data_IF_010885567749
#
_entry.id   IF_010885567749
#
_cell.length_a   1.000
_cell.length_b   1.000
_cell.length_c   1.000
_cell.angle_alpha   90.00
_cell.angle_beta   90.00
_cell.angle_gamma   90.00
#
_symmetry.space_group_name_H-M   'P 1'
#
loop_
_entity.id
_entity.type
_entity.pdbx_description
1 polymer ?
#
# COMPACT_ATOMS: atom_id res chain seq x y z
N UNK A 1 -12.15 22.88 -24.22
CA UNK A 1 -12.14 23.47 -23.21
C UNK A 1 -13.21 22.62 -21.78
N UNK A 2 -12.76 22.38 -20.61
CA UNK A 2 -13.45 21.78 -20.15
C UNK A 2 -13.35 22.89 -18.76
N UNK A 3 -14.87 23.27 -17.99
CA UNK A 3 -14.92 23.97 -16.99
C UNK A 3 -15.60 23.18 -15.96
N UNK A 4 -15.04 22.77 -14.73
CA UNK A 4 -15.36 22.27 -13.62
C UNK A 4 -15.24 22.75 -12.37
N UNK A 5 -16.44 22.38 -11.65
CA UNK A 5 -17.37 23.61 -10.82
C UNK A 5 -17.45 22.63 -9.43
N UNK A 6 -16.40 22.64 -7.87
CA UNK A 6 -16.11 22.00 -7.12
C UNK A 6 -17.24 22.88 -6.12
N UNK A 7 -17.63 23.94 -6.18
CA UNK A 7 -18.55 24.90 -5.28
C UNK A 7 -19.14 23.65 -4.06
N UNK A 8 -19.97 22.35 -4.77
CA UNK A 8 -20.58 21.53 -4.00
C UNK A 8 -19.86 20.49 -3.35
N UNK A 9 -18.71 20.02 -3.34
CA UNK A 9 -17.60 19.07 -3.30
C UNK A 9 -17.38 19.14 -2.04
N UNK A 10 -17.81 18.34 -0.91
CA UNK A 10 -17.96 18.22 0.95
C UNK A 10 -15.96 17.10 0.09
N UNK A 11 -15.56 18.15 1.13
CA UNK A 11 -14.06 17.51 1.39
C UNK A 11 -13.94 16.40 2.28
N UNK A 12 -14.41 15.33 1.63
CA UNK A 12 -14.26 14.12 1.90
C UNK A 12 -13.07 13.72 2.83
N UNK A 13 -12.12 14.16 2.56
CA UNK A 13 -10.82 13.47 2.91
C UNK A 13 -9.79 15.27 3.09
N UNK A 14 -9.24 15.18 4.25
CA UNK A 14 -8.05 16.09 4.48
C UNK A 14 -7.56 14.79 4.04
N UNK A 15 -6.17 15.31 3.35
CA UNK A 15 -4.74 14.72 3.54
C UNK A 15 -4.63 14.30 4.50
N UNK A 16 -4.19 12.89 4.68
CA UNK A 16 -3.46 12.29 6.34
C UNK A 16 -2.07 13.23 6.25
N UNK A 17 -2.07 13.42 7.56
CA UNK A 17 -1.05 14.44 8.16
C UNK A 17 0.33 13.54 8.27
N UNK A 18 1.36 14.00 8.29
CA UNK A 18 2.86 13.65 8.03
C UNK A 18 2.73 12.80 9.66
N UNK A 19 3.48 11.54 9.56
CA UNK A 19 3.32 10.74 10.47
C UNK A 19 3.54 9.24 10.42
N UNK A 20 3.51 8.50 11.25
CA UNK A 20 4.22 6.83 11.39
C UNK A 20 2.62 6.53 12.22
N UNK A 21 1.82 5.62 10.97
CA UNK A 21 1.10 4.98 10.97
C UNK A 21 0.53 3.39 11.28
N UNK A 22 0.34 2.53 12.34
CA UNK A 22 0.14 0.94 12.30
C UNK A 22 -0.93 0.71 11.08
N UNK A 23 -0.97 0.05 10.14
CA UNK A 23 -1.61 -0.13 9.16
C UNK A 23 -1.97 -2.13 9.06
N UNK A 24 -3.05 -2.46 8.73
CA UNK A 24 -3.19 -3.67 8.49
C UNK A 24 -3.46 -4.03 6.71
N UNK A 25 -2.95 -4.90 6.11
CA UNK A 25 -3.02 -5.33 5.05
C UNK A 25 -4.30 -6.28 4.62
N UNK A 26 -5.23 -5.53 3.83
CA UNK A 26 -6.61 -6.14 3.64
C UNK A 26 -6.87 -6.61 2.08
N UNK A 27 -5.75 -6.06 1.43
CA UNK A 27 -5.82 -6.78 -0.38
C UNK A 27 -4.49 -6.34 -1.26
N UNK A 28 -4.22 -7.70 -1.63
CA UNK A 28 -2.75 -7.07 -2.14
C UNK A 28 -2.94 -8.51 -3.70
N UNK A 29 -3.18 -6.92 -5.15
CA UNK A 29 -3.36 -7.39 -5.99
C UNK A 29 -1.97 -7.39 -7.06
N UNK A 30 -1.57 -8.65 -7.91
CA UNK A 30 -1.22 -8.50 -9.18
C UNK A 30 -1.53 -7.74 -10.17
N UNK A 31 -1.12 -6.61 -10.84
CA UNK A 31 -1.18 -5.23 -11.77
C UNK A 31 -0.42 -5.61 -13.02
N UNK A 32 -0.64 -5.16 -14.29
CA UNK A 32 0.55 -4.60 -15.08
C UNK A 32 0.21 -3.30 -15.71
N UNK A 33 1.32 -2.38 -15.40
CA UNK A 33 1.39 -1.11 -16.09
C UNK A 33 1.05 -1.12 -17.05
N UNK A 34 0.03 -0.21 -17.64
CA UNK A 34 0.07 0.45 -19.10
C UNK A 34 0.51 0.98 -20.02
N UNK A 35 1.88 1.49 -19.47
CA UNK A 35 2.96 2.53 -19.97
C UNK A 35 3.86 1.70 -20.37
N UNK A 36 4.61 0.57 -19.03
CA UNK A 36 6.11 -0.03 -19.25
C UNK A 36 5.16 -1.66 -19.37
N UNK A 37 4.38 -2.18 -19.36
CA UNK A 37 3.97 -3.47 -19.66
C UNK A 37 4.38 -4.27 -18.29
N UNK A 38 4.84 -3.53 -17.49
CA UNK A 38 5.96 -4.54 -16.08
C UNK A 38 4.72 -4.61 -14.66
N UNK A 39 4.86 -6.09 -14.49
CA UNK A 39 4.51 -5.75 -13.60
C UNK A 39 4.38 -5.16 -12.17
N UNK A 40 3.62 -5.37 -11.21
CA UNK A 40 3.80 -4.74 -9.91
C UNK A 40 2.71 -5.30 -9.11
N UNK A 41 3.18 -5.18 -7.88
CA UNK A 41 1.99 -5.75 -6.86
C UNK A 41 1.59 -4.67 -5.93
N UNK A 42 0.11 -4.05 -6.11
CA UNK A 42 -0.53 -3.13 -5.95
C UNK A 42 -1.43 -3.55 -3.93
N UNK A 43 -0.80 -2.89 -3.17
CA UNK A 43 -1.03 -3.42 -1.61
C UNK A 43 -1.70 -2.29 -1.03
N UNK A 44 -3.19 -2.60 -0.82
CA UNK A 44 -4.26 -1.98 -0.43
C UNK A 44 -4.06 -2.18 1.69
N UNK A 45 -4.15 -1.13 1.99
CA UNK A 45 -3.57 -0.69 3.86
C UNK A 45 -4.91 0.01 4.25
N UNK A 46 -4.84 -0.67 5.68
CA UNK A 46 -6.09 0.02 6.21
C UNK A 46 -5.24 0.30 7.45
N UNK A 47 -5.39 1.90 7.73
CA UNK A 47 -4.84 2.23 9.10
C UNK A 47 -5.69 1.96 10.25
N UNK A 48 -4.88 1.60 11.33
CA UNK A 48 -5.29 0.86 12.42
C UNK A 48 -4.90 2.54 13.54
N UNK A 49 -6.28 2.70 14.25
CA UNK A 49 -5.96 3.91 14.87
C UNK A 49 -7.12 3.92 15.95
N UNK A 50 -6.79 5.02 17.21
CA UNK A 50 -7.45 4.86 18.40
C UNK A 50 -8.59 6.48 17.78
N UNK A 51 -7.88 7.32 17.23
CA UNK A 51 -8.82 8.41 16.37
C UNK A 51 -9.51 7.91 15.29
N UNK A 52 -11.07 8.33 15.90
CA UNK A 52 -11.67 7.62 14.71
C UNK A 52 -12.09 8.40 12.82
N UNK A 53 -11.16 10.08 13.33
CA UNK A 53 -11.19 10.55 12.35
C UNK A 53 -9.73 9.72 11.23
N UNK A 54 -8.99 9.20 11.53
CA UNK A 54 -7.47 8.61 10.79
C UNK A 54 -7.86 7.11 11.12
N UNK A 55 -8.92 6.26 11.81
CA UNK A 55 -8.68 4.25 11.64
C UNK A 55 -9.77 4.49 10.31
N UNK A 56 -9.65 3.27 9.81
CA UNK A 56 -9.68 2.63 9.17
C UNK A 56 -9.92 3.47 7.32
N UNK A 57 -9.10 4.22 7.39
CA UNK A 57 -8.20 5.54 6.51
C UNK A 57 -7.63 4.17 5.28
N UNK A 58 -8.14 4.57 3.97
CA UNK A 58 -7.38 3.37 3.04
C UNK A 58 -5.45 4.20 2.66
N UNK A 59 -4.58 3.62 3.02
CA UNK A 59 -3.32 3.83 2.13
C UNK A 59 -3.10 2.69 0.87
N UNK A 60 -2.49 3.11 0.15
CA UNK A 60 -1.80 2.22 -1.30
C UNK A 60 -0.42 2.10 -1.54
N UNK A 61 0.20 0.98 -1.36
CA UNK A 61 1.61 1.33 -1.66
C UNK A 61 1.96 0.56 -2.96
N UNK A 62 2.83 0.60 -4.35
CA UNK A 62 3.01 0.12 -4.90
C UNK A 62 4.36 -0.70 -4.86
N UNK A 63 4.96 -1.58 -4.91
CA UNK A 63 6.16 -2.29 -5.23
C UNK A 63 6.45 -2.78 -6.98
N UNK A 64 7.22 -2.58 -7.44
CA UNK A 64 7.54 -3.22 -8.74
C UNK A 64 8.16 -4.40 -8.77
N UNK A 65 7.91 -5.32 -10.09
CA UNK A 65 8.34 -6.35 -9.84
C UNK A 65 9.78 -6.74 -10.99
N UNK A 66 10.51 -4.84 -11.27
CA UNK A 66 10.97 -4.85 -11.68
C UNK A 66 12.42 -5.24 -11.03
N UNK A 67 13.45 -6.04 -11.86
CA UNK A 67 14.88 -6.41 -10.95
C UNK A 67 15.58 -5.26 -10.02
N UNK A 68 15.35 -4.21 -10.88
CA UNK A 68 16.11 -2.71 -10.56
C UNK A 68 15.24 -2.15 -8.83
N UNK A 69 13.93 -2.64 -8.68
CA UNK A 69 13.35 -2.38 -8.02
C UNK A 69 12.74 -3.39 -6.93
N UNK A 70 13.20 -4.74 -6.95
CA UNK A 70 12.98 -5.75 -5.98
C UNK A 70 13.29 -5.63 -4.62
N UNK A 71 14.13 -4.50 -4.59
CA UNK A 71 14.92 -4.35 -2.88
C UNK A 71 13.88 -3.95 -2.04
N UNK A 72 12.83 -3.00 -2.35
CA UNK A 72 11.68 -2.46 -1.71
C UNK A 72 10.98 -3.49 -1.69
N UNK A 73 10.19 -4.67 -2.52
CA UNK A 73 9.86 -5.61 -2.26
C UNK A 73 10.15 -6.80 -0.85
N UNK A 74 11.80 -6.76 -1.05
CA UNK A 74 12.26 -7.59 -0.30
C UNK A 74 12.33 -7.12 1.37
N UNK A 75 12.22 -5.24 1.44
CA UNK A 75 12.17 -4.55 2.63
C UNK A 75 10.89 -5.14 3.15
N UNK A 76 9.59 -5.11 2.21
CA UNK A 76 8.23 -4.85 3.09
C UNK A 76 8.34 -6.55 3.29
N UNK A 77 8.40 -7.36 2.68
CA UNK A 77 8.75 -8.72 3.43
C UNK A 77 9.41 -9.10 4.14
N UNK A 78 10.62 -8.87 4.35
CA UNK A 78 11.13 -8.24 6.17
C UNK A 78 10.30 -7.67 6.88
N UNK A 79 9.75 -6.76 6.53
CA UNK A 79 9.18 -5.74 7.58
C UNK A 79 7.58 -6.62 8.31
N UNK A 80 7.10 -7.42 7.18
CA UNK A 80 5.94 -8.03 7.58
C UNK A 80 6.79 -9.98 8.13
N UNK A 81 8.18 -9.81 8.09
CA UNK A 81 8.60 -11.19 8.59
C UNK A 81 8.09 -12.38 7.90
N UNK A 82 7.25 -11.93 6.67
CA UNK A 82 7.42 -13.06 5.44
C UNK A 82 8.61 -13.96 5.12
N UNK A 83 8.57 -15.25 5.26
CA UNK A 83 9.44 -16.36 4.42
C UNK A 83 10.00 -15.97 3.22
N UNK A 84 11.44 -15.83 3.42
CA UNK A 84 11.55 -16.01 1.86
C UNK A 84 13.21 -17.20 2.30
N UNK A 85 13.22 -17.78 1.13
CA UNK A 85 14.15 -19.12 0.97
C UNK A 85 15.46 -18.72 0.14
N UNK A 86 16.20 -17.78 1.14
CA UNK A 86 17.03 -16.97 0.24
C UNK A 86 17.17 -15.97 -0.56
N UNK A 87 17.11 -16.06 -1.89
CA UNK A 87 16.46 -14.86 -2.94
C UNK A 87 15.26 -15.21 -3.25
N UNK A 88 14.81 -16.19 -3.39
CA UNK A 88 13.46 -16.63 -3.52
C UNK A 88 12.41 -16.12 -2.89
N UNK A 89 11.18 -15.69 -2.98
CA UNK A 89 10.18 -15.60 -2.18
C UNK A 89 8.99 -15.55 -2.61
N UNK A 90 8.35 -16.79 -2.30
CA UNK A 90 6.67 -17.41 -3.28
C UNK A 90 5.54 -16.34 -2.20
N UNK A 91 4.80 -15.61 -2.96
CA UNK A 91 4.07 -14.53 -2.08
C UNK A 91 2.54 -15.10 -2.74
N UNK A 92 2.12 -15.59 -1.31
CA UNK A 92 0.81 -15.55 -1.42
C UNK A 92 0.14 -14.72 -0.64
N UNK A 93 -0.98 -13.90 -1.44
CA UNK A 93 -1.82 -12.78 -1.23
C UNK A 93 -3.01 -12.86 -0.09
N UNK A 94 -3.06 -14.11 0.09
CA UNK A 94 -4.02 -14.41 1.20
C UNK A 94 -3.69 -15.11 2.65
N UNK A 95 -2.28 -15.66 2.20
CA UNK A 95 -1.68 -15.52 3.51
C UNK A 95 -0.10 -14.38 3.86
N UNK A 96 -0.72 -13.27 3.57
CA UNK A 96 -0.28 -11.82 3.60
C UNK A 96 -1.42 -10.72 4.46
N UNK A 97 -2.76 -11.11 3.64
CA UNK A 97 -3.75 -10.36 4.76
C UNK A 97 -3.54 -10.30 5.66
N UNK A 98 -4.27 -9.15 6.54
CA UNK A 98 -4.57 -9.76 8.04
C UNK A 98 -3.21 -9.02 8.72
N UNK A 99 -2.03 -8.89 7.94
CA UNK A 99 -0.68 -8.51 8.75
C UNK A 99 -0.72 -6.97 9.26
N UNK A 100 -0.26 -6.83 10.24
CA UNK A 100 -0.12 -5.16 10.41
C UNK A 100 1.55 -4.96 9.93
N UNK A 101 1.82 -3.74 9.81
CA UNK A 101 3.11 -3.28 9.68
C UNK A 101 2.84 -1.42 9.92
N UNK A 102 4.35 -0.67 10.31
CA UNK A 102 4.11 0.55 10.51
C UNK A 102 4.13 1.44 9.01
N UNK A 103 3.91 2.38 8.84
CA UNK A 103 4.20 3.13 7.80
C UNK A 103 4.21 4.64 8.09
N UNK A 104 5.13 4.82 7.40
CA UNK A 104 5.65 6.62 7.54
C UNK A 104 5.11 7.08 6.33
N UNK A 105 4.18 8.36 6.36
CA UNK A 105 3.82 9.10 5.70
C UNK A 105 3.91 10.30 5.80
N UNK A 106 5.16 10.56 4.96
CA UNK A 106 5.89 11.70 4.60
C UNK A 106 5.52 13.04 3.51
#
# INVERSE_FOLDING_TARGET
MITVNFKKMKYYSKPLPEGVYIVEIINVELKTSKKSLSHYLNWHLKIIDDDEHIDGKRLFLVTSLKETCLWRLKMLLKALKYPCNGDLAHIDPENIIGRELKVTVT
#
